data_IF_950020959161
#
_entry.id   IF_950020959161
#
_cell.length_a   1.000
_cell.length_b   1.000
_cell.length_c   1.000
_cell.angle_alpha   90.00
_cell.angle_beta   90.00
_cell.angle_gamma   90.00
#
_symmetry.space_group_name_H-M   'P 1'
#
loop_
_entity.id
_entity.type
_entity.pdbx_description
1 polymer ?
#
# COMPACT_ATOMS: atom_id res chain seq x y z
N UNK A 1 9.93 -23.46 8.72
CA UNK A 1 9.61 -23.40 7.30
C UNK A 1 10.46 -23.29 6.33
N UNK A 2 10.63 -24.57 6.13
CA UNK A 2 11.46 -24.68 4.78
C UNK A 2 11.41 -24.18 3.39
N UNK A 3 11.93 -22.97 2.94
CA UNK A 3 11.94 -22.19 1.29
C UNK A 3 13.23 -22.19 0.83
N UNK A 4 13.38 -22.06 -0.08
CA UNK A 4 14.15 -21.91 -1.12
C UNK A 4 14.12 -20.29 -1.64
N UNK A 5 13.08 -20.08 -1.94
CA UNK A 5 13.30 -18.27 -2.28
C UNK A 5 12.41 -17.71 -1.55
N UNK A 6 12.72 -16.58 -1.26
CA UNK A 6 11.66 -15.28 -0.41
C UNK A 6 11.89 -14.09 -1.17
N UNK A 7 10.14 -13.84 -1.33
CA UNK A 7 9.82 -12.99 -1.62
C UNK A 7 9.24 -11.35 -0.77
N UNK A 8 9.51 -10.61 -0.94
CA UNK A 8 8.81 -9.29 0.64
C UNK A 8 7.96 -8.48 -0.41
N UNK A 9 7.35 -8.03 0.20
CA UNK A 9 6.56 -7.09 0.36
C UNK A 9 7.65 -5.48 0.58
N UNK A 10 7.21 -4.23 0.04
CA UNK A 10 8.30 -3.44 0.79
C UNK A 10 7.34 -2.43 1.99
N UNK A 11 6.29 -2.38 1.49
CA UNK A 11 5.11 -1.21 2.40
C UNK A 11 4.71 -1.75 3.51
N UNK A 12 5.11 -1.57 4.93
CA UNK A 12 4.91 -1.70 6.17
C UNK A 12 5.60 -3.17 6.42
N UNK A 13 6.95 -3.58 5.46
CA UNK A 13 7.69 -4.99 5.50
C UNK A 13 9.41 -4.30 5.97
N UNK A 14 9.40 -3.95 4.97
CA UNK A 14 11.14 -3.35 4.66
C UNK A 14 11.04 -1.87 5.31
N UNK A 15 10.07 -0.97 4.81
CA UNK A 15 9.89 0.43 5.38
C UNK A 15 8.57 0.86 5.93
N UNK A 16 8.64 1.57 7.12
CA UNK A 16 7.08 2.10 7.57
C UNK A 16 6.71 3.44 6.85
N UNK A 17 5.51 2.94 6.07
CA UNK A 17 5.11 4.06 5.12
C UNK A 17 3.66 4.81 6.15
N UNK A 18 3.84 4.60 7.13
CA UNK A 18 2.30 5.06 7.72
C UNK A 18 2.50 6.92 8.09
N UNK A 19 3.26 6.86 8.58
CA UNK A 19 3.79 8.08 8.27
C UNK A 19 3.62 9.48 6.89
N UNK A 20 4.34 8.94 6.03
CA UNK A 20 4.74 9.19 4.89
C UNK A 20 3.36 9.79 4.14
N UNK A 21 2.43 8.41 3.80
CA UNK A 21 1.24 8.05 2.67
C UNK A 21 0.00 8.95 3.62
N UNK A 22 -0.08 8.70 4.81
CA UNK A 22 -1.12 9.33 5.57
C UNK A 22 -0.85 11.29 5.62
N UNK A 23 0.57 11.64 5.59
CA UNK A 23 0.54 13.43 5.83
C UNK A 23 0.02 13.81 4.40
N UNK A 24 0.73 13.05 3.33
CA UNK A 24 0.83 13.35 1.93
C UNK A 24 -0.93 13.12 1.73
N UNK A 25 -1.74 12.56 2.02
CA UNK A 25 -3.37 12.27 2.11
C UNK A 25 -3.68 13.61 2.55
N UNK A 26 -3.43 13.58 3.93
CA UNK A 26 -4.07 14.81 4.76
C UNK A 26 -3.45 16.18 3.85
N UNK A 27 -2.42 16.80 3.50
CA UNK A 27 -1.71 18.07 3.36
C UNK A 27 -2.21 18.09 2.20
N UNK A 28 -2.22 16.70 1.12
CA UNK A 28 -2.71 17.29 -0.32
C UNK A 28 -4.71 17.73 -0.34
N UNK A 29 -4.34 17.10 0.38
CA UNK A 29 -6.56 17.88 0.57
C UNK A 29 -6.65 19.22 1.11
N UNK A 30 -5.89 19.85 2.44
CA UNK A 30 -5.58 20.31 2.94
C UNK A 30 -4.92 21.37 2.46
N UNK A 31 -3.72 21.34 1.12
CA UNK A 31 -3.52 22.47 0.40
C UNK A 31 -4.38 22.78 -0.54
N UNK A 32 -5.12 21.94 -1.41
CA UNK A 32 -6.17 22.08 -2.58
C UNK A 32 -7.42 22.58 -1.90
N UNK A 33 -7.70 22.52 -1.25
CA UNK A 33 -9.01 23.16 -0.56
C UNK A 33 -9.20 24.04 0.58
N UNK A 34 -7.88 23.84 1.25
CA UNK A 34 -7.97 25.04 2.62
C UNK A 34 -8.56 24.19 3.90
N UNK A 35 -9.09 22.77 3.89
CA UNK A 35 -9.70 22.16 4.94
C UNK A 35 -9.13 20.42 4.57
N UNK A 36 -9.13 19.66 5.89
CA UNK A 36 -9.28 18.19 5.76
C UNK A 36 -9.24 17.94 6.75
N UNK A 37 -9.31 16.06 6.93
CA UNK A 37 -9.76 15.43 7.97
C UNK A 37 -8.43 15.30 8.84
N UNK A 38 -8.78 14.65 9.70
CA UNK A 38 -7.50 14.55 10.75
C UNK A 38 -6.92 13.53 10.11
N UNK A 39 -5.51 13.11 10.58
CA UNK A 39 -4.67 12.04 10.17
C UNK A 39 -5.21 10.74 10.90
N UNK A 40 -5.91 10.50 12.22
CA UNK A 40 -6.10 9.34 12.31
C UNK A 40 -7.55 8.54 11.91
N UNK A 41 -8.13 10.15 11.16
CA UNK A 41 -9.60 9.51 9.94
C UNK A 41 -9.22 8.88 8.84
N UNK A 42 -7.64 8.84 8.67
CA UNK A 42 -7.23 7.63 7.17
C UNK A 42 -7.86 6.30 7.89
N UNK A 43 -7.59 6.12 8.76
CA UNK A 43 -7.06 4.27 8.82
C UNK A 43 -8.80 4.05 8.83
N UNK A 44 -9.86 4.89 8.67
CA UNK A 44 -11.22 4.50 8.77
C UNK A 44 -12.03 3.99 7.36
N UNK A 45 -11.08 5.18 6.07
CA UNK A 45 -11.01 5.01 5.24
C UNK A 45 -9.96 3.46 4.58
N UNK A 46 -9.00 3.32 5.21
CA UNK A 46 -8.45 1.96 4.43
C UNK A 46 -9.45 1.04 5.49
N UNK A 47 -9.98 0.84 6.66
CA UNK A 47 -10.84 -0.03 7.00
C UNK A 47 -12.07 -0.57 6.34
N UNK A 48 -12.60 0.66 5.66
CA UNK A 48 -13.93 0.62 4.54
C UNK A 48 -13.89 0.16 3.79
N UNK A 49 -12.37 -0.33 3.50
CA UNK A 49 -11.77 -1.15 2.13
C UNK A 49 -11.93 -0.68 0.67
N UNK A 50 -11.73 -1.30 -0.20
CA UNK A 50 -11.90 -1.07 -1.92
C UNK A 50 -11.26 0.23 -2.09
N UNK A 51 -9.82 0.55 -1.54
CA UNK A 51 -9.23 1.66 -2.27
C UNK A 51 -8.05 0.98 -2.60
N UNK A 52 -7.52 1.21 -4.17
CA UNK A 52 -6.18 0.41 -4.66
C UNK A 52 -5.29 0.49 -4.30
N UNK A 53 -5.44 2.43 -4.05
CA UNK A 53 -4.00 3.03 -3.86
C UNK A 53 -4.70 4.44 -2.97
N UNK A 54 -3.45 5.06 -2.51
CA UNK A 54 -3.79 6.13 -1.74
C UNK A 54 -3.72 7.07 -1.91
N UNK A 55 -4.22 7.70 -3.83
CA UNK A 55 -4.61 8.08 -4.97
C UNK A 55 -6.07 8.26 -4.73
N UNK A 56 -6.68 7.17 -5.27
CA UNK A 56 -8.08 6.98 -4.61
C UNK A 56 -8.13 7.23 -3.34
N UNK A 57 -7.48 7.22 -2.54
CA UNK A 57 -8.02 7.37 -0.99
C UNK A 57 -8.11 9.02 -0.76
N UNK A 58 -6.90 9.57 -1.21
CA UNK A 58 -6.89 10.67 -1.00
C UNK A 58 -8.12 11.88 -2.14
N UNK A 59 -8.52 11.00 -3.00
CA UNK A 59 -9.48 11.42 -4.06
C UNK A 59 -11.14 11.63 -3.26
N UNK A 60 -11.12 10.36 -2.31
CA UNK A 60 -12.12 9.84 -1.49
C UNK A 60 -12.71 11.36 -0.36
N UNK A 61 -11.49 11.11 0.71
CA UNK A 61 -11.10 12.03 1.38
C UNK A 61 -11.71 13.35 1.42
N UNK A 62 -10.92 13.90 -0.11
CA UNK A 62 -11.76 15.27 -0.84
C UNK A 62 -12.99 15.15 -0.68
N UNK A 63 -13.40 14.66 -1.81
CA UNK A 63 -14.96 14.21 -2.54
C UNK A 63 -15.91 14.65 -0.08
N UNK A 64 -15.36 13.52 0.76
CA UNK A 64 -16.13 13.95 2.20
C UNK A 64 -15.93 15.28 2.56
N UNK A 65 -14.62 15.92 2.31
CA UNK A 65 -14.61 17.79 2.79
C UNK A 65 -15.29 18.62 1.73
N UNK A 66 -15.35 18.24 0.83
CA UNK A 66 -16.31 19.08 -0.51
C UNK A 66 -17.92 18.40 0.13
N UNK A 67 -18.26 17.45 0.01
CA UNK A 67 -19.48 17.15 0.40
C UNK A 67 -20.01 17.67 1.87
N UNK A 68 -19.09 17.65 2.68
CA UNK A 68 -19.47 18.38 3.83
C UNK A 68 -19.67 20.27 3.45
N UNK A 69 -18.90 20.72 2.84
CA UNK A 69 -19.10 22.02 2.48
C UNK A 69 -20.92 22.19 1.92
N UNK A 70 -20.85 21.83 1.13
CA UNK A 70 -22.16 21.47 0.09
C UNK A 70 -23.15 20.85 1.12
N UNK A 71 -22.83 20.61 2.11
CA UNK A 71 -24.27 20.44 3.26
C UNK A 71 -24.45 18.85 3.58
N UNK A 72 -23.32 17.89 3.68
CA UNK A 72 -23.78 16.69 3.73
C UNK A 72 -23.10 16.83 5.38
N UNK A 73 -24.48 16.06 6.12
CA UNK A 73 -24.48 16.23 7.68
C UNK A 73 -24.06 14.85 8.17
N UNK A 74 -23.33 14.00 7.70
CA UNK A 74 -22.38 13.11 8.09
C UNK A 74 -20.85 13.30 8.18
N UNK A 75 -20.34 12.87 9.68
CA UNK A 75 -19.01 12.86 10.28
C UNK A 75 -18.12 12.06 9.60
N UNK A 76 -16.73 11.57 9.51
CA UNK A 76 -16.07 11.06 8.59
C UNK A 76 -16.49 9.93 9.14
N UNK A 77 -16.99 9.36 10.74
CA UNK A 77 -17.23 7.42 11.19
C UNK A 77 -18.62 7.23 10.18
N UNK A 78 -19.22 8.11 9.95
CA UNK A 78 -20.68 7.52 9.60
C UNK A 78 -20.24 8.04 7.80
N UNK A 79 -19.76 8.66 7.24
CA UNK A 79 -19.06 8.73 5.86
C UNK A 79 -18.32 7.12 5.31
N UNK A 80 -17.52 6.94 6.29
CA UNK A 80 -16.46 5.43 5.82
C UNK A 80 -17.21 4.83 6.20
N UNK A 81 -18.30 4.79 7.33
CA UNK A 81 -18.86 3.15 7.17
C UNK A 81 -20.47 2.74 6.26
N UNK A 82 -20.87 4.18 5.66
CA UNK A 82 -21.94 4.01 4.32
C UNK A 82 -20.52 3.96 3.05
N UNK A 83 -19.73 4.27 3.03
CA UNK A 83 -18.78 3.33 1.81
C UNK A 83 -18.44 1.97 2.40
N UNK A 84 -18.19 1.57 2.93
CA UNK A 84 -18.02 0.22 3.76
C UNK A 84 -19.24 -0.65 2.96
N UNK A 85 -20.53 -0.04 3.72
CA UNK A 85 -21.53 -0.55 3.30
C UNK A 85 -22.06 -1.04 2.12
N UNK A 86 -21.47 0.14 1.26
CA UNK A 86 -21.76 0.36 -0.50
C UNK A 86 -20.71 -0.25 -0.96
N UNK A 87 -19.68 -1.52 -0.40
CA UNK A 87 -18.93 -2.40 -1.30
C UNK A 87 -17.37 -1.81 -0.66
N UNK A 88 -17.21 -0.62 -0.11
CA UNK A 88 -15.86 0.19 -0.21
C UNK A 88 -15.51 1.14 -1.74
N UNK A 89 -13.92 1.94 -1.33
CA UNK A 89 -13.56 2.59 -2.59
C UNK A 89 -14.21 3.29 -3.18
N UNK A 90 -13.40 4.15 -3.84
CA UNK A 90 -14.08 5.70 -4.67
C UNK A 90 -15.29 5.55 -5.25
N UNK A 91 -15.75 4.63 -5.90
CA UNK A 91 -16.78 4.81 -6.42
C UNK A 91 -18.11 4.82 -5.46
N UNK A 92 -17.91 3.80 -4.31
CA UNK A 92 -18.94 3.86 -3.11
C UNK A 92 -18.88 5.79 -2.25
N UNK A 93 -17.71 5.96 -1.98
CA UNK A 93 -17.72 7.52 -1.69
C UNK A 93 -18.52 8.57 -2.59
N UNK A 94 -17.89 8.20 -4.01
CA UNK A 94 -18.89 9.13 -5.25
C UNK A 94 -21.04 8.44 -4.51
N UNK A 95 -21.00 7.31 -4.44
CA UNK A 95 -22.32 6.83 -3.99
C UNK A 95 -22.79 7.35 -2.98
N UNK A 96 -22.14 7.78 -2.12
CA UNK A 96 -22.64 8.22 -0.90
C UNK A 96 -22.72 10.25 -1.16
N UNK A 97 -22.12 10.97 -1.64
CA UNK A 97 -22.07 12.10 -2.40
C UNK A 97 -22.97 12.08 -2.86
N UNK A 98 -23.99 11.25 -4.00
CA UNK A 98 -25.27 11.03 -4.46
C UNK A 98 -26.36 11.16 -3.66
N UNK A 99 -25.98 11.24 -2.35
CA UNK A 99 -27.46 11.61 -1.60
C UNK A 99 -27.46 12.67 -1.12
N UNK A 100 -26.89 13.85 -1.51
CA UNK A 100 -26.91 15.58 -2.09
C UNK A 100 -27.84 15.23 -2.44
N UNK A 101 -28.49 16.73 -2.41
CA UNK A 101 -29.08 17.52 -3.66
C UNK A 101 -28.39 17.47 -5.16
N UNK A 102 -29.00 17.62 -5.79
CA UNK A 102 -28.71 17.62 -6.81
C UNK A 102 -27.61 19.02 -7.62
N UNK A 103 -27.80 19.96 -6.91
CA UNK A 103 -27.14 21.18 -6.94
C UNK A 103 -25.80 21.51 -6.24
N UNK A 104 -25.47 20.66 -4.92
CA UNK A 104 -25.04 20.01 -4.61
C UNK A 104 -24.10 19.54 -4.56
N UNK A 105 -24.08 18.15 -5.86
CA UNK A 105 -23.61 17.10 -6.24
C UNK A 105 -22.94 17.86 -7.18
N UNK A 106 -23.30 18.75 -7.66
CA UNK A 106 -22.84 19.85 -8.88
C UNK A 106 -21.72 20.88 -8.61
N UNK A 107 -21.80 20.89 -7.47
CA UNK A 107 -20.94 22.19 -7.15
C UNK A 107 -19.62 21.13 -6.32
N UNK A 108 -20.10 19.68 -5.93
CA UNK A 108 -19.11 19.24 -5.48
C UNK A 108 -17.76 18.48 -6.64
N UNK A 109 -18.53 18.25 -7.55
CA UNK A 109 -17.95 17.66 -8.93
C UNK A 109 -17.44 18.66 -9.80
N UNK A 110 -17.59 19.95 -9.72
CA UNK A 110 -16.96 20.95 -10.36
C UNK A 110 -16.21 21.65 -9.68
N UNK A 111 -15.51 21.38 -8.47
CA UNK A 111 -14.69 21.82 -7.38
C UNK A 111 -13.30 20.68 -7.19
N UNK A 112 -14.21 19.13 -7.44
CA UNK A 112 -12.87 18.12 -6.89
C UNK A 112 -12.52 17.91 -8.53
N UNK A 113 -11.04 18.58 -7.90
CA UNK A 113 -9.80 18.11 -9.04
C UNK A 113 -8.71 17.21 -9.02
N UNK A 114 -9.13 15.95 -9.49
CA UNK A 114 -8.38 15.29 -9.08
C UNK A 114 -6.97 15.23 -9.72
N UNK A 115 -6.23 15.94 -10.68
CA UNK A 115 -5.18 16.15 -11.49
C UNK A 115 -4.62 17.19 -10.13
N UNK A 116 -5.12 18.45 -9.86
CA UNK A 116 -3.99 19.17 -8.83
C UNK A 116 -4.25 18.05 -7.40
N UNK A 117 -4.71 17.22 -6.93
CA UNK A 117 -5.25 16.60 -5.46
C UNK A 117 -3.70 15.70 -5.95
N UNK A 118 -3.83 14.70 -7.01
CA UNK A 118 -2.46 13.80 -7.39
C UNK A 118 -0.98 14.77 -7.70
N UNK A 119 -1.15 15.31 -8.11
CA UNK A 119 0.24 16.65 -8.01
C UNK A 119 0.99 16.84 -7.02
N UNK A 120 -0.65 17.20 -6.57
CA UNK A 120 0.53 17.95 -4.84
C UNK A 120 0.76 17.02 -4.02
N UNK A 121 -0.23 15.59 -3.90
CA UNK A 121 0.32 14.47 -3.36
C UNK A 121 1.67 14.10 -3.95
N UNK A 122 2.21 13.77 -4.75
CA UNK A 122 3.10 13.80 -5.73
C UNK A 122 4.12 14.26 -5.19
N UNK A 123 4.18 15.94 -5.47
CA UNK A 123 5.37 16.65 -4.24
C UNK A 123 5.20 16.58 -3.19
N UNK A 124 4.61 16.35 -2.16
CA UNK A 124 4.59 16.27 -1.00
C UNK A 124 5.07 14.61 -0.76
N UNK A 125 4.98 13.48 -1.36
CA UNK A 125 5.27 12.33 -1.12
C UNK A 125 7.01 12.31 -2.01
N UNK A 126 6.97 12.91 -2.49
CA UNK A 126 8.76 12.59 -3.31
C UNK A 126 9.20 13.60 -3.12
N UNK A 127 8.85 14.81 -2.83
CA UNK A 127 9.58 16.13 -2.99
C UNK A 127 9.82 16.69 -4.04
N UNK A 128 10.40 18.01 -4.02
CA UNK A 128 10.61 18.62 -5.39
C UNK A 128 11.81 18.11 -6.14
N UNK A 129 12.72 17.84 -6.14
CA UNK A 129 13.86 16.90 -6.92
C UNK A 129 13.30 15.88 -7.41
N UNK A 130 12.46 14.57 -6.63
CA UNK A 130 11.97 13.12 -7.31
C UNK A 130 11.28 13.61 -7.80
N UNK A 131 10.06 14.82 -7.80
CA UNK A 131 8.84 14.89 -8.30
C UNK A 131 9.64 15.44 -9.98
N UNK A 132 10.77 16.58 -10.63
CA UNK A 132 11.23 16.54 -11.21
C UNK A 132 11.72 15.29 -12.60
N UNK A 133 12.29 14.79 -11.58
CA UNK A 133 12.83 13.76 -12.08
C UNK A 133 11.82 12.35 -12.60
N UNK A 134 11.11 11.48 -11.36
CA UNK A 134 10.17 11.12 -12.13
C UNK A 134 8.73 11.21 -12.34
N UNK A 135 8.31 12.45 -12.07
CA UNK A 135 6.76 12.99 -12.79
C UNK A 135 7.24 13.65 -14.14
N UNK A 136 7.95 14.66 -14.32
CA UNK A 136 8.42 15.97 -14.73
C UNK A 136 7.86 16.95 -14.43
N UNK A 137 8.38 18.13 -15.28
CA UNK A 137 7.47 19.24 -15.06
C UNK A 137 8.46 19.88 -13.78
N UNK A 138 7.27 21.01 -13.49
CA UNK A 138 7.53 21.55 -12.40
C UNK A 138 6.44 21.21 -11.55
N UNK A 139 6.97 20.94 -9.64
CA UNK A 139 6.05 20.46 -8.88
C UNK A 139 5.20 21.67 -8.60
N UNK A 140 4.19 21.70 -8.32
CA UNK A 140 3.11 22.66 -7.56
C UNK A 140 3.36 23.43 -6.18
N UNK A 141 4.69 22.75 -5.67
CA UNK A 141 4.74 23.03 -4.35
C UNK A 141 6.59 22.17 -4.23
N UNK A 142 7.15 23.31 -3.24
CA UNK A 142 8.32 22.87 -3.05
C UNK A 142 8.52 22.26 -1.75
N UNK A 143 8.79 20.90 -1.69
CA UNK A 143 8.85 20.47 -0.60
C UNK A 143 10.02 19.45 -0.27
N UNK A 144 9.80 18.41 0.67
CA UNK A 144 11.69 17.68 0.79
C UNK A 144 11.45 16.48 0.53
N UNK A 145 10.11 16.13 0.57
CA UNK A 145 9.29 14.40 0.28
C UNK A 145 9.64 14.16 1.61
N UNK A 146 8.13 13.14 1.91
CA UNK A 146 8.02 12.38 2.95
C UNK A 146 8.82 11.49 2.70
N UNK A 147 8.86 10.74 1.41
CA UNK A 147 9.61 9.15 1.07
C UNK A 147 11.02 9.00 1.62
N UNK A 148 11.51 9.96 2.04
CA UNK A 148 12.96 10.74 2.57
C UNK A 148 12.87 10.54 4.16
N UNK A 149 12.24 10.70 4.95
CA UNK A 149 11.50 10.19 5.78
C UNK A 149 11.08 8.68 6.61
N UNK A 150 10.94 7.81 5.70
CA UNK A 150 10.15 6.71 6.53
C UNK A 150 11.49 6.14 6.79
N UNK A 151 11.13 5.37 8.13
CA UNK A 151 11.91 4.49 8.94
C UNK A 151 12.13 3.27 8.30
N UNK A 152 13.16 2.27 8.42
CA UNK A 152 13.38 1.18 7.75
C UNK A 152 13.01 0.23 9.06
N UNK A 153 12.47 -0.86 8.73
CA UNK A 153 11.95 -1.66 9.39
C UNK A 153 12.77 -3.21 9.41
N UNK A 154 13.63 -3.34 8.60
CA UNK A 154 15.02 -4.62 8.45
C UNK A 154 16.02 -3.84 8.82
N UNK A 155 16.57 -4.84 9.65
CA UNK A 155 18.20 -4.73 9.86
C UNK A 155 19.19 -5.09 9.01
N UNK A 156 20.02 -3.89 8.72
CA UNK A 156 21.08 -4.60 8.10
C UNK A 156 21.78 -6.04 8.07
N UNK A 157 21.18 -6.30 9.15
CA UNK A 157 22.23 -8.20 9.39
C UNK A 157 20.96 -8.85 9.00
N UNK A 158 19.82 -8.71 9.32
CA UNK A 158 18.58 -9.56 8.38
C UNK A 158 18.64 -9.37 7.53
N UNK A 159 19.08 -8.52 6.47
CA UNK A 159 19.06 -8.73 5.23
C UNK A 159 20.18 -9.49 4.61
N UNK A 160 21.48 -9.17 5.01
CA UNK A 160 22.58 -9.73 4.96
C UNK A 160 22.62 -11.12 5.08
N UNK A 161 21.58 -11.92 6.04
CA UNK A 161 21.42 -13.50 6.41
C UNK A 161 20.31 -13.74 5.23
N UNK A 162 19.60 -13.60 5.60
CA UNK A 162 18.34 -13.29 4.57
C UNK A 162 18.83 -13.73 2.79
N UNK A 163 19.54 -12.71 2.42
CA UNK A 163 20.21 -12.93 0.99
C UNK A 163 21.04 -13.95 0.86
N UNK A 164 22.14 -14.35 1.94
CA UNK A 164 23.01 -15.71 2.00
C UNK A 164 22.39 -16.56 2.30
N UNK A 165 21.44 -16.92 2.07
CA UNK A 165 20.56 -18.08 2.30
C UNK A 165 19.53 -18.29 1.70
N UNK A 166 18.87 -17.31 0.89
CA UNK A 166 17.33 -17.61 0.20
C UNK A 166 17.79 -16.76 -1.59
N UNK A 167 17.45 -17.29 -2.30
CA UNK A 167 16.58 -16.31 -3.66
C UNK A 167 15.85 -15.02 -2.95
N UNK A 168 16.26 -14.16 -3.06
CA UNK A 168 15.60 -13.10 -2.60
C UNK A 168 14.89 -12.01 -3.67
N UNK A 169 13.59 -12.11 -3.37
CA UNK A 169 12.99 -11.59 -4.89
C UNK A 169 11.32 -10.53 -4.19
N UNK A 170 11.49 -9.44 -4.87
CA UNK A 170 10.19 -8.37 -4.38
C UNK A 170 8.68 -8.14 -5.06
N UNK A 171 7.59 -8.32 -4.21
CA UNK A 171 6.72 -8.36 -5.45
C UNK A 171 5.86 -6.68 -4.46
N UNK A 172 5.70 -5.27 -4.79
CA UNK A 172 4.83 -4.43 -4.37
C UNK A 172 3.97 -3.67 -5.04
N UNK A 173 3.44 -3.00 -4.64
CA UNK A 173 2.32 -1.96 -4.63
C UNK A 173 3.07 -0.72 -5.42
N UNK A 174 4.61 -0.67 -4.89
CA UNK A 174 4.62 0.84 -5.50
C UNK A 174 5.09 0.92 -7.14
N UNK A 175 4.93 2.16 -7.48
CA UNK A 175 5.51 2.14 -8.61
C UNK A 175 7.65 2.03 -8.46
N UNK A 176 8.24 1.53 -9.26
CA UNK A 176 9.40 1.54 -9.64
C UNK A 176 10.92 1.76 -8.89
N UNK A 177 10.37 3.22 -9.45
CA UNK A 177 11.48 4.21 -9.00
C UNK A 177 11.24 4.35 -7.40
N UNK A 178 10.23 4.10 -7.06
CA UNK A 178 10.00 4.19 -5.54
C UNK A 178 10.17 2.87 -4.55
N UNK A 179 10.11 2.08 -5.50
CA UNK A 179 10.79 0.77 -4.95
C UNK A 179 12.15 1.32 -5.41
N UNK A 180 13.14 0.89 -5.67
CA UNK A 180 14.32 1.61 -6.06
C UNK A 180 14.96 2.19 -4.80
N UNK A 181 14.38 3.49 -4.92
CA UNK A 181 14.31 4.32 -2.99
C UNK A 181 14.18 3.90 -1.95
N UNK A 182 13.57 2.43 -1.68
CA UNK A 182 13.00 1.85 -0.63
C UNK A 182 14.11 0.49 0.01
N UNK A 183 14.46 0.57 -1.39
CA UNK A 183 15.24 -0.87 -1.61
C UNK A 183 17.08 -0.35 -1.59
N UNK A 184 17.06 0.59 -1.99
CA UNK A 184 18.67 1.33 -1.75
C UNK A 184 18.64 1.71 -0.13
N UNK A 185 17.59 1.95 0.66
CA UNK A 185 17.55 2.83 2.09
C UNK A 185 17.85 1.31 2.75
N UNK A 186 17.10 0.63 2.36
CA UNK A 186 17.51 -0.71 3.15
C UNK A 186 18.65 -1.82 3.01
N UNK A 187 19.40 -1.29 1.93
CA UNK A 187 20.67 -2.01 1.44
C UNK A 187 20.26 -3.27 0.55
N UNK A 188 18.89 -3.37 0.61
CA UNK A 188 18.69 -4.63 -0.52
C UNK A 188 18.81 -4.30 -2.22
N UNK A 189 19.82 -5.63 -2.66
CA UNK A 189 19.91 -5.32 -4.02
C UNK A 189 19.17 -6.21 -4.57
N UNK A 190 18.03 -6.19 -5.61
CA UNK A 190 17.08 -7.21 -5.95
C UNK A 190 17.18 -6.35 -7.45
N UNK A 191 18.00 -7.57 -8.21
CA UNK A 191 17.58 -7.28 -10.23
C UNK A 191 15.94 -6.88 -10.25
N UNK A 192 16.17 -6.31 -11.91
CA UNK A 192 14.57 -5.88 -12.17
C UNK A 192 14.06 -7.40 -12.33
N UNK A 193 14.64 -7.87 -13.15
CA UNK A 193 13.86 -9.61 -13.48
C UNK A 193 13.71 -10.43 -12.07
N UNK A 194 13.90 -9.90 -10.80
CA UNK A 194 13.73 -10.50 -9.89
C UNK A 194 12.50 -9.51 -8.68
N UNK A 195 11.71 -8.61 -9.67
CA UNK A 195 11.13 -7.95 -8.39
C UNK A 195 9.68 -7.89 -9.57
N UNK A 196 8.42 -7.45 -9.18
CA UNK A 196 7.33 -7.06 -9.63
C UNK A 196 7.09 -5.55 -9.00
N UNK A 197 6.61 -4.38 -9.63
CA UNK A 197 6.07 -3.16 -8.83
C UNK A 197 4.84 -3.09 -9.60
N UNK A 198 3.92 -1.96 -9.56
CA UNK A 198 2.89 -1.87 -10.16
C UNK A 198 2.87 -1.32 -11.13
N UNK A 199 4.34 -1.52 -12.15
CA UNK A 199 4.16 -1.27 -13.26
C UNK A 199 4.54 -2.07 -14.43
N UNK A 200 4.18 -3.26 -13.57
CA UNK A 200 4.73 -4.42 -14.04
C UNK A 200 3.31 -5.30 -14.57
N UNK A 201 2.44 -5.07 -13.63
CA UNK A 201 1.25 -5.97 -13.79
C UNK A 201 -0.10 -5.06 -13.37
N UNK A 202 -1.50 -5.52 -14.42
CA UNK A 202 -2.46 -4.50 -14.10
C UNK A 202 -3.81 -5.20 -13.40
N UNK A 203 -3.22 -6.38 -13.08
CA UNK A 203 -4.54 -7.09 -11.49
C UNK A 203 -3.55 -6.71 -10.28
N UNK A 204 -2.86 -6.76 -10.09
CA UNK A 204 -2.39 -6.47 -8.45
C UNK A 204 -2.88 -7.51 -7.46
N UNK A 205 -1.98 -7.58 -6.22
CA UNK A 205 -2.56 -8.19 -5.18
C UNK A 205 -3.83 -8.45 -4.80
N UNK A 206 -4.52 -9.18 -4.75
CA UNK A 206 -3.93 -10.33 -4.35
C UNK A 206 -3.99 -11.57 -5.29
N UNK A 207 -3.88 -11.25 -7.08
CA UNK A 207 -3.71 -12.24 -7.90
C UNK A 207 -2.35 -12.84 -8.05
N UNK A 208 -2.28 -14.09 -8.52
CA UNK A 208 -1.63 -15.06 -7.72
C UNK A 208 -0.38 -14.86 -8.89
N UNK A 209 -0.49 -14.24 -10.17
CA UNK A 209 0.33 -14.39 -11.23
C UNK A 209 1.86 -13.63 -10.91
N UNK A 210 1.96 -12.58 -10.21
CA UNK A 210 3.24 -11.78 -10.41
C UNK A 210 4.32 -12.67 -9.62
N UNK A 211 3.51 -13.50 -7.96
CA UNK A 211 4.05 -14.45 -7.47
C UNK A 211 4.92 -15.63 -7.88
N UNK A 212 4.19 -16.44 -8.89
CA UNK A 212 4.28 -17.33 -9.74
C UNK A 212 5.48 -17.34 -10.47
N UNK A 213 5.11 -16.07 -11.67
CA UNK A 213 6.38 -15.77 -12.57
C UNK A 213 7.85 -15.48 -12.03
N UNK A 214 7.47 -14.92 -10.42
CA UNK A 214 8.81 -14.78 -9.73
C UNK A 214 9.33 -16.17 -9.29
N UNK A 215 8.09 -17.11 -9.06
CA UNK A 215 9.06 -18.69 -8.68
C UNK A 215 9.30 -19.02 -9.90
N UNK A 216 8.70 -19.02 -11.08
CA UNK A 216 9.49 -19.83 -12.28
C UNK A 216 10.63 -19.24 -12.57
N UNK A 217 10.64 -17.39 -12.35
CA UNK A 217 12.15 -17.28 -13.09
C UNK A 217 13.41 -17.30 -11.50
N UNK A 218 13.10 -17.55 -10.47
CA UNK A 218 13.98 -18.31 -9.84
C UNK A 218 14.25 -20.01 -9.95
N UNK A 219 13.61 -20.68 -10.49
CA UNK A 219 13.34 -21.98 -10.84
C UNK A 219 13.49 -22.72 -9.62
N UNK A 220 11.90 -21.61 -8.19
CA UNK A 220 12.32 -22.32 -7.08
C UNK A 220 11.01 -23.62 -6.89
N UNK A 221 11.45 -24.09 -5.94
CA UNK A 221 10.38 -25.53 -5.31
C UNK A 221 9.49 -24.94 -4.66
N UNK A 222 9.86 -23.85 -3.41
CA UNK A 222 9.27 -23.76 -2.31
C UNK A 222 9.09 -21.93 -2.41
N UNK A 223 8.26 -21.05 -2.22
CA UNK A 223 8.59 -20.16 -2.19
C UNK A 223 7.74 -19.43 -0.39
N UNK A 224 8.03 -18.24 -0.09
CA UNK A 224 7.90 -17.75 1.10
C UNK A 224 7.55 -16.56 0.72
N UNK A 225 6.23 -15.86 0.94
CA UNK A 225 6.12 -14.72 1.05
C UNK A 225 5.73 -13.72 1.75
N UNK A 226 6.27 -12.73 2.13
CA UNK A 226 6.15 -12.19 3.45
C UNK A 226 5.24 -10.79 2.92
N UNK A 227 4.47 -10.59 3.94
CA UNK A 227 3.77 -9.18 3.62
C UNK A 227 2.96 -8.72 4.69
N UNK A 228 2.25 -7.38 4.79
CA UNK A 228 1.47 -6.41 5.98
C UNK A 228 -0.02 -6.43 5.43
N UNK A 229 -0.17 -7.37 4.68
CA UNK A 229 -1.83 -7.49 4.26
C UNK A 229 -2.54 -8.51 3.90
N UNK A 230 -3.80 -8.25 4.12
CA UNK A 230 -4.37 -9.63 3.71
C UNK A 230 -4.33 -10.06 2.21
N UNK A 231 -4.17 -9.11 1.80
CA UNK A 231 -4.15 -9.41 0.62
C UNK A 231 -2.60 -10.11 0.03
N UNK A 232 -1.31 -9.57 0.61
CA UNK A 232 0.29 -10.69 0.44
C UNK A 232 -0.45 -12.26 0.82
N UNK A 233 -0.86 -12.17 1.86
CA UNK A 233 -1.42 -13.82 2.26
C UNK A 233 -2.29 -14.38 1.39
N UNK A 234 -4.14 -13.97 0.96
CA UNK A 234 -4.34 -14.27 -0.10
C UNK A 234 -3.27 -14.52 -1.53
N UNK A 235 -2.31 -13.43 -1.72
CA UNK A 235 -1.68 -14.19 -3.25
C UNK A 235 -1.01 -15.00 -3.10
N UNK A 236 -0.23 -15.20 -1.67
CA UNK A 236 0.26 -16.66 -1.98
C UNK A 236 -0.73 -18.07 -2.02
N UNK A 237 -1.66 -17.72 -1.12
CA UNK A 237 -2.63 -18.95 -1.31
C UNK A 237 -3.15 -18.94 -2.60
N UNK A 238 -3.76 -18.06 -3.07
CA UNK A 238 -4.00 -18.01 -4.70
C UNK A 238 -2.80 -18.77 -5.64
N UNK A 239 -1.37 -18.52 -5.34
CA UNK A 239 -0.72 -19.09 -5.97
C UNK A 239 -0.78 -20.44 -5.91
N UNK A 240 -0.42 -20.66 -4.82
CA UNK A 240 -0.58 -22.53 -3.97
C UNK A 240 -1.49 -22.93 -4.69
N UNK A 241 -2.92 -22.43 -4.52
CA UNK A 241 -4.06 -23.20 -5.26
C UNK A 241 -3.91 -23.33 -6.66
N UNK A 242 -3.25 -22.12 -7.77
CA UNK A 242 -3.04 -22.01 -8.95
C UNK A 242 -1.53 -22.36 -9.50
N UNK A 243 -0.76 -23.09 -8.78
CA UNK A 243 0.46 -23.59 -9.01
C UNK A 243 0.34 -25.02 -8.70
N UNK A 244 0.55 -25.69 -9.25
CA UNK A 244 0.19 -27.54 -8.73
C UNK A 244 1.95 -28.26 -8.75
N UNK A 245 2.94 -27.46 -9.06
CA UNK A 245 3.84 -27.51 -9.11
C UNK A 245 5.09 -26.91 -7.89
N UNK A 246 4.53 -26.28 -7.35
CA UNK A 246 5.43 -25.43 -6.64
C UNK A 246 4.96 -25.39 -4.59
N UNK A 247 5.09 -25.11 -4.11
CA UNK A 247 4.88 -24.75 -2.36
C UNK A 247 4.79 -23.30 -2.38
N UNK A 248 3.82 -22.57 -1.38
CA UNK A 248 3.73 -21.02 -1.47
C UNK A 248 2.86 -21.41 -0.36
N UNK A 249 4.06 -20.32 0.23
CA UNK A 249 3.85 -19.93 1.79
C UNK A 249 3.33 -18.39 2.02
N UNK A 250 2.48 -18.40 2.67
CA UNK A 250 1.80 -17.17 2.89
C UNK A 250 2.56 -16.34 4.78
N UNK A 251 3.06 -15.47 4.55
CA UNK A 251 3.61 -14.94 5.93
C UNK A 251 2.99 -13.44 6.16
N UNK A 252 2.02 -13.61 7.48
CA UNK A 252 1.96 -12.34 7.40
C UNK A 252 3.06 -11.41 8.41
N UNK A 253 2.85 -10.15 8.56
CA UNK A 253 4.04 -9.33 9.00
C UNK A 253 3.23 -7.98 9.87
N UNK A 254 3.44 -7.88 11.22
CA UNK A 254 2.58 -6.82 11.90
C UNK A 254 2.48 -5.93 12.23
N UNK A 255 3.98 -4.98 11.33
CA UNK A 255 4.34 -4.00 11.13
C UNK A 255 3.63 -2.77 10.21
N UNK A 256 2.71 -3.43 9.70
CA UNK A 256 2.04 -2.39 9.10
C UNK A 256 0.62 -2.04 9.36
N UNK A 257 -1.09 -2.40 9.16
CA UNK A 257 -1.89 -1.85 9.32
C UNK A 257 -2.40 -2.35 9.97
N UNK A 258 -2.12 -4.02 9.74
CA UNK A 258 -2.76 -4.99 11.07
C UNK A 258 -1.85 -5.04 11.91
N UNK A 259 -1.91 -5.13 13.55
CA UNK A 259 -1.30 -5.14 14.48
C UNK A 259 -1.63 -5.97 15.77
N UNK A 260 -0.66 -6.36 16.17
CA UNK A 260 -0.88 -7.45 17.80
C UNK A 260 -2.30 -8.67 17.49
N UNK A 261 -2.44 -8.79 18.63
CA UNK A 261 -3.35 -10.09 18.55
C UNK A 261 -4.70 -9.97 17.29
N UNK A 262 -5.24 -9.23 17.13
CA UNK A 262 -6.38 -8.93 16.29
C UNK A 262 -5.94 -8.84 14.97
N UNK A 263 -4.39 -8.31 14.53
CA UNK A 263 -3.83 -8.78 13.35
C UNK A 263 -3.62 -9.93 13.00
N UNK A 264 -3.20 -10.45 14.09
CA UNK A 264 -2.51 -12.02 14.21
C UNK A 264 -3.90 -13.17 13.43
N UNK A 265 -4.91 -12.42 14.13
CA UNK A 265 -5.99 -13.35 14.32
C UNK A 265 -6.73 -13.05 12.46
N UNK A 266 -6.69 -12.03 12.01
CA UNK A 266 -7.02 -11.84 10.97
C UNK A 266 -6.24 -12.63 9.53
N UNK A 267 -4.63 -12.30 10.16
CA UNK A 267 -4.09 -13.18 9.11
C UNK A 267 -4.02 -14.83 9.28
N UNK A 268 -4.19 -15.44 10.00
CA UNK A 268 -4.84 -16.62 10.49
C UNK A 268 -5.98 -16.80 9.80
N UNK A 269 -7.07 -16.16 9.40
CA UNK A 269 -8.50 -16.51 9.15
C UNK A 269 -8.64 -15.83 7.93
N UNK A 270 -7.32 -15.45 7.28
CA UNK A 270 -6.83 -15.02 5.61
C UNK A 270 -6.14 -16.60 5.23
N UNK A 271 -5.99 -17.49 6.32
CA UNK A 271 -4.66 -18.34 5.75
C UNK A 271 -3.31 -18.73 5.91
N UNK A 272 -2.99 -17.38 6.37
CA UNK A 272 -1.50 -17.00 6.85
C UNK A 272 -0.53 -18.70 7.36
N UNK A 273 0.17 -18.68 6.93
CA UNK A 273 0.89 -20.09 7.44
C UNK A 273 1.74 -19.91 8.51
N UNK A 274 2.56 -18.46 8.66
CA UNK A 274 2.49 -18.02 9.88
C UNK A 274 2.39 -16.47 9.65
N UNK A 275 2.71 -15.85 11.19
CA UNK A 275 2.60 -14.64 11.49
C UNK A 275 3.48 -13.88 12.44
N UNK A 276 4.75 -13.22 11.89
CA UNK A 276 5.46 -12.82 12.68
C UNK A 276 5.45 -11.21 13.10
N UNK A 277 6.22 -10.95 14.21
CA UNK A 277 6.02 -9.01 14.67
C UNK A 277 6.38 -8.74 13.53
N UNK A 278 7.98 -8.82 12.99
CA UNK A 278 8.32 -7.77 12.09
C UNK A 278 9.06 -8.74 10.78
N UNK A 279 10.03 -8.23 10.28
CA UNK A 279 10.56 -8.69 9.24
C UNK A 279 11.81 -9.30 9.74
N UNK A 280 12.32 -9.64 11.01
CA UNK A 280 13.75 -9.77 11.45
C UNK A 280 13.59 -11.10 12.10
N UNK A 281 12.53 -11.74 12.55
CA UNK A 281 11.59 -12.35 12.48
C UNK A 281 11.96 -13.98 11.47
N UNK A 282 12.00 -13.45 10.58
CA UNK A 282 11.80 -14.75 9.58
C UNK A 282 13.05 -14.99 9.25
N UNK A 283 14.16 -14.85 9.52
CA UNK A 283 15.42 -15.20 10.16
C UNK A 283 15.59 -16.77 10.87
N UNK A 284 14.49 -16.76 12.05
CA UNK A 284 14.18 -17.66 12.93
C UNK A 284 13.34 -18.68 12.38
N UNK A 285 12.07 -18.07 11.78
CA UNK A 285 11.00 -18.42 10.87
C UNK A 285 11.72 -19.78 9.57
N UNK A 286 12.55 -19.58 8.78
CA UNK A 286 12.74 -19.83 7.87
C UNK A 286 13.98 -20.87 7.74
N UNK A 287 14.20 -22.00 6.93
CA UNK A 287 15.46 -22.66 7.21
C UNK A 287 15.55 -23.12 5.77
#
# INVERSE_FOLDING_TARGET
>A
MYADTLVLDVDGVLVDVAGSYRRAVVESVERVYGETIAQPAIQQFKDAGGFNNDWELTDAAALFVLARREGLRMDVDEFTDRVRDLGGGLDAAKEVVGDLPRVAQARVRDQWDRDALRETFQALYLGAELYRELEGGEPPIEADGYIHDEPTLVDPETIADLTARFDVGVLTGRPAAEADIALERVGLDVPEDRRFTMDDWEEGKPHPRALVELAERFDAERVAFAGDTLDDVRTARNADETDETRVYYGIGVLTGGLTGEAGREKFANAGADAVVEDVNELVELLE
#
